data_IF_597111112639
#
_entry.id   IF_597111112639
#
_cell.length_a   1.000
_cell.length_b   1.000
_cell.length_c   1.000
_cell.angle_alpha   90.00
_cell.angle_beta   90.00
_cell.angle_gamma   90.00
#
_symmetry.space_group_name_H-M   'P 1'
#
loop_
_entity.id
_entity.type
_entity.pdbx_description
1 polymer ?
#
# COMPACT_ATOMS: atom_id res chain seq x y z
N UNK A 1 -9.12 -11.56 17.83
CA UNK A 1 -8.29 -11.25 17.25
C UNK A 1 -7.15 -11.15 18.84
N UNK A 2 -7.44 -10.93 19.80
CA UNK A 2 -6.83 -11.07 21.46
C UNK A 2 -6.80 -12.92 22.05
N UNK A 3 -7.32 -13.39 21.68
CA UNK A 3 -7.27 -14.94 22.01
C UNK A 3 -5.88 -15.18 20.59
N UNK A 4 -6.08 -15.32 19.51
CA UNK A 4 -4.91 -15.93 18.77
C UNK A 4 -3.91 -14.97 18.62
N UNK A 5 -3.57 -13.72 18.92
CA UNK A 5 -2.28 -13.18 19.50
C UNK A 5 -1.78 -13.48 20.86
N UNK A 6 -2.72 -14.05 22.02
CA UNK A 6 -1.81 -14.72 22.95
C UNK A 6 -1.54 -16.22 22.99
N UNK A 7 -2.76 -17.06 22.28
CA UNK A 7 -2.15 -18.23 21.52
C UNK A 7 -0.18 -18.33 20.68
N UNK A 8 -0.59 -17.38 19.63
CA UNK A 8 0.73 -17.47 18.68
C UNK A 8 1.71 -16.76 19.47
N UNK A 9 1.62 -16.51 20.48
CA UNK A 9 3.02 -15.70 21.21
C UNK A 9 3.11 -16.58 22.59
N UNK A 10 2.49 -17.34 23.01
CA UNK A 10 2.12 -18.67 23.97
C UNK A 10 3.40 -19.71 23.38
N UNK A 11 4.55 -20.01 23.85
CA UNK A 11 5.91 -20.32 23.76
C UNK A 11 5.49 -21.64 24.42
N UNK A 12 4.76 -22.23 24.90
CA UNK A 12 4.29 -23.68 25.21
C UNK A 12 3.26 -24.14 24.05
N UNK A 13 2.92 -23.34 23.38
CA UNK A 13 2.02 -23.79 22.24
C UNK A 13 2.52 -24.21 20.29
N UNK A 14 1.86 -25.09 20.18
CA UNK A 14 2.59 -25.33 18.70
C UNK A 14 1.28 -26.06 18.18
N UNK A 15 1.05 -25.61 16.70
CA UNK A 15 -0.06 -26.14 15.81
C UNK A 15 0.85 -27.75 15.05
N UNK A 16 0.30 -28.35 15.59
CA UNK A 16 0.24 -29.73 14.37
C UNK A 16 0.15 -30.44 13.22
N UNK A 17 -0.95 -29.69 12.93
CA UNK A 17 -1.42 -29.71 11.18
C UNK A 17 -2.66 -28.57 11.11
N UNK A 18 -2.47 -28.33 9.87
CA UNK A 18 -3.71 -27.23 9.41
C UNK A 18 -4.30 -27.65 8.36
N UNK A 19 -5.31 -27.67 8.05
CA UNK A 19 -6.12 -27.80 6.79
C UNK A 19 -7.08 -26.85 6.69
N UNK A 20 -6.87 -26.26 5.27
CA UNK A 20 -7.66 -24.82 4.93
C UNK A 20 -8.87 -24.91 4.45
N UNK A 21 -9.27 -26.52 4.02
CA UNK A 21 -10.52 -26.88 3.85
C UNK A 21 -11.32 -27.51 4.72
N UNK A 22 -12.27 -26.77 5.60
CA UNK A 22 -12.61 -27.44 6.28
C UNK A 22 -13.55 -28.58 5.81
N UNK A 23 -14.12 -28.75 4.96
CA UNK A 23 -14.69 -29.91 4.34
C UNK A 23 -14.44 -31.17 4.26
N UNK A 24 -12.73 -31.11 4.13
CA UNK A 24 -12.01 -32.37 4.02
C UNK A 24 -11.56 -33.14 5.81
N UNK A 25 -11.82 -32.25 6.91
CA UNK A 25 -11.51 -32.53 8.28
C UNK A 25 -13.17 -33.22 8.67
N UNK A 26 -14.12 -32.20 8.48
CA UNK A 26 -15.81 -32.25 8.55
C UNK A 26 -16.54 -32.33 7.63
N UNK A 27 -17.38 -33.43 7.15
CA UNK A 27 -18.35 -33.19 5.64
C UNK A 27 -19.26 -32.46 6.42
N UNK A 28 -19.96 -31.61 5.14
CA UNK A 28 -20.60 -30.38 5.27
C UNK A 28 -20.85 -29.71 6.72
N UNK A 29 -19.23 -29.16 6.47
CA UNK A 29 -19.26 -27.73 7.21
C UNK A 29 -18.13 -26.69 6.12
N UNK A 30 -18.31 -25.81 6.20
CA UNK A 30 -17.49 -24.57 6.21
C UNK A 30 -17.16 -23.49 6.95
N UNK A 31 -16.27 -23.38 7.49
CA UNK A 31 -15.61 -23.19 8.48
C UNK A 31 -14.47 -22.57 7.80
N UNK A 32 -14.70 -21.11 7.73
CA UNK A 32 -14.13 -19.89 7.41
C UNK A 32 -12.79 -19.88 7.99
N UNK A 33 -11.40 -20.18 7.59
CA UNK A 33 -10.24 -19.79 8.44
C UNK A 33 -9.63 -21.38 8.71
N UNK A 34 -10.19 -22.18 8.13
CA UNK A 34 -10.18 -23.92 8.20
C UNK A 34 -9.64 -24.32 9.84
N UNK A 35 -9.36 -25.84 9.58
CA UNK A 35 -9.53 -26.40 11.13
C UNK A 35 -7.52 -26.41 11.33
N UNK A 36 -7.68 -26.07 12.48
CA UNK A 36 -6.31 -26.77 13.37
C UNK A 36 -6.10 -27.41 14.12
N UNK A 37 -5.36 -28.17 13.86
CA UNK A 37 -4.87 -29.51 15.19
C UNK A 37 -3.71 -28.74 16.24
N UNK A 38 -3.94 -28.45 16.95
CA UNK A 38 -2.57 -27.83 17.91
C UNK A 38 -2.63 -28.51 19.60
N UNK A 39 -1.40 -28.64 19.75
CA UNK A 39 -0.72 -29.01 21.40
C UNK A 39 -0.14 -27.77 22.15
N UNK A 40 -0.46 -27.80 23.42
CA UNK A 40 0.11 -27.13 24.16
C UNK A 40 0.35 -28.33 25.87
N UNK A 41 1.73 -27.72 25.80
CA UNK A 41 2.13 -28.39 27.16
C UNK A 41 3.19 -26.80 27.78
N UNK A 42 2.61 -27.11 29.02
CA UNK A 42 3.32 -26.33 30.25
C UNK A 42 5.18 -26.61 30.34
N UNK A 43 5.32 -27.94 30.19
CA UNK A 43 6.37 -28.60 30.72
C UNK A 43 7.44 -28.16 28.84
N UNK A 44 7.18 -27.99 28.54
CA UNK A 44 7.91 -27.78 27.06
C UNK A 44 7.85 -26.59 26.38
N UNK A 45 8.59 -26.01 25.77
CA UNK A 45 9.03 -24.86 25.28
C UNK A 45 9.29 -24.68 23.61
N UNK A 46 8.47 -24.63 23.24
CA UNK A 46 8.61 -24.50 21.63
C UNK A 46 8.45 -23.50 20.61
N UNK A 47 8.98 -22.66 21.87
CA UNK A 47 9.26 -21.03 21.47
C UNK A 47 8.00 -20.44 20.55
N UNK A 48 7.75 -19.04 20.53
CA UNK A 48 6.69 -18.53 20.16
C UNK A 48 6.75 -18.53 18.29
N UNK A 49 4.94 -19.00 17.85
CA UNK A 49 4.79 -19.22 16.53
C UNK A 49 5.05 -17.62 16.40
N UNK A 50 4.30 -16.83 16.77
CA UNK A 50 4.30 -15.53 16.39
C UNK A 50 3.27 -15.35 14.90
N UNK A 51 4.03 -15.12 13.77
CA UNK A 51 2.79 -15.21 12.41
C UNK A 51 3.09 -16.60 12.04
N UNK A 52 1.83 -17.27 11.50
CA UNK A 52 0.82 -18.44 10.83
C UNK A 52 0.42 -18.20 9.53
N UNK A 53 0.82 -19.57 9.16
CA UNK A 53 0.60 -19.47 7.41
C UNK A 53 0.06 -20.96 7.62
N UNK A 54 -0.64 -21.26 6.28
CA UNK A 54 -0.68 -22.79 5.79
C UNK A 54 0.32 -23.48 5.13
N UNK A 55 1.31 -22.55 4.88
CA UNK A 55 2.59 -23.02 4.05
C UNK A 55 3.94 -23.09 5.05
N UNK A 56 4.13 -24.20 5.41
CA UNK A 56 4.96 -24.46 6.28
C UNK A 56 6.80 -23.82 6.30
N UNK A 57 7.12 -24.09 4.91
CA UNK A 57 8.32 -23.08 4.43
C UNK A 57 8.19 -21.30 4.53
N UNK A 58 6.82 -21.14 4.22
CA UNK A 58 6.66 -19.83 4.58
C UNK A 58 6.85 -19.09 6.43
N UNK A 59 6.37 -20.44 7.16
CA UNK A 59 6.68 -19.92 8.26
C UNK A 59 8.24 -19.78 8.85
N UNK A 60 8.84 -21.02 8.25
CA UNK A 60 10.85 -20.82 8.38
C UNK A 60 10.77 -19.60 7.75
N UNK A 61 10.20 -19.14 6.58
CA UNK A 61 11.27 -17.78 6.31
C UNK A 61 11.06 -16.40 7.18
N UNK A 62 9.80 -16.68 7.54
CA UNK A 62 8.77 -15.45 7.90
C UNK A 62 10.23 -15.21 9.95
N UNK A 63 10.33 -16.81 10.51
CA UNK A 63 11.60 -16.57 11.90
C UNK A 63 12.58 -16.20 11.30
N UNK A 64 13.12 -16.69 9.93
CA UNK A 64 14.55 -16.38 9.85
C UNK A 64 14.30 -14.61 8.95
N UNK A 65 13.42 -14.06 9.30
CA UNK A 65 13.44 -12.66 8.87
C UNK A 65 13.04 -11.61 10.11
N UNK A 66 12.08 -12.21 10.67
CA UNK A 66 12.19 -11.79 12.63
C UNK A 66 13.89 -11.78 13.18
N UNK A 67 14.18 -13.03 13.17
CA UNK A 67 15.98 -12.75 13.56
C UNK A 67 16.81 -11.89 13.13
N UNK A 68 16.83 -11.47 12.33
CA UNK A 68 17.64 -10.89 11.51
C UNK A 68 17.43 -9.35 11.53
N UNK A 69 16.22 -8.66 12.10
CA UNK A 69 15.96 -7.64 12.19
C UNK A 69 15.32 -6.44 11.43
N UNK A 70 15.70 -6.77 10.29
CA UNK A 70 15.19 -6.33 9.10
C UNK A 70 14.16 -5.18 9.17
N UNK A 71 14.33 -3.72 8.65
CA UNK A 71 13.59 -2.76 8.70
C UNK A 71 12.33 -3.30 7.63
N UNK A 72 10.98 -2.68 8.39
CA UNK A 72 9.78 -2.83 7.47
C UNK A 72 9.92 -1.63 6.03
N UNK A 73 9.58 -2.10 5.07
CA UNK A 73 9.30 -1.14 3.89
C UNK A 73 8.36 -0.57 4.15
N UNK A 74 7.01 -1.05 5.08
CA UNK A 74 5.98 -0.52 5.62
C UNK A 74 6.10 1.34 6.08
N UNK A 75 7.45 1.35 6.66
CA UNK A 75 7.76 2.22 7.07
C UNK A 75 8.32 3.56 6.29
N UNK A 76 8.31 3.17 4.66
CA UNK A 76 8.79 4.12 3.87
C UNK A 76 7.74 4.28 3.35
N UNK A 77 6.48 3.76 2.98
CA UNK A 77 5.00 3.90 2.26
C UNK A 77 4.29 4.89 2.79
N UNK A 78 3.99 6.14 1.97
CA UNK A 78 3.41 6.80 2.25
C UNK A 78 2.41 6.84 2.27
N UNK A 79 1.14 6.98 3.49
CA UNK A 79 -0.36 7.00 3.34
C UNK A 79 -1.09 7.96 2.24
N UNK A 80 -2.57 7.35 2.42
CA UNK A 80 -3.48 8.27 1.76
C UNK A 80 -3.47 9.91 1.60
N UNK A 81 -3.43 10.35 0.83
CA UNK A 81 -3.86 11.82 0.82
C UNK A 81 -2.52 12.36 0.97
N UNK A 82 -1.08 11.92 0.51
CA UNK A 82 0.17 13.09 0.93
C UNK A 82 0.10 14.20 0.25
N UNK A 83 -0.48 14.05 -1.23
CA UNK A 83 -0.82 15.31 -1.74
C UNK A 83 -2.14 16.09 -1.21
N UNK A 84 -2.42 17.35 -1.26
CA UNK A 84 -3.12 18.24 -1.12
C UNK A 84 -3.62 19.33 -1.21
N UNK A 85 -4.88 19.82 -1.74
CA UNK A 85 -4.79 21.48 -1.98
C UNK A 85 -4.29 21.88 -0.84
N UNK A 86 -3.89 23.31 -1.55
CA UNK A 86 -3.42 24.49 -0.42
C UNK A 86 -4.10 25.16 -0.29
N UNK A 87 -4.25 26.58 0.80
CA UNK A 87 -5.05 26.84 1.42
C UNK A 87 -5.52 27.97 0.08
N UNK A 88 -4.45 28.45 -0.76
CA UNK A 88 -4.04 29.15 -1.57
C UNK A 88 -5.51 28.85 -2.57
N UNK A 89 -5.42 27.55 -3.13
CA UNK A 89 -6.19 26.86 -4.12
C UNK A 89 -7.80 27.18 -3.66
N UNK A 90 -8.00 26.93 -2.23
CA UNK A 90 -9.41 27.29 -2.00
C UNK A 90 -10.11 28.89 -1.41
N UNK A 91 -8.96 29.63 -1.83
CA UNK A 91 -9.01 31.04 -1.42
C UNK A 91 -9.46 31.72 -3.05
N UNK A 92 -8.15 31.15 -3.67
CA UNK A 92 -8.57 31.50 -5.40
C UNK A 92 -9.81 30.93 -6.07
N UNK A 93 -10.13 29.49 -5.42
CA UNK A 93 -11.22 28.51 -6.23
C UNK A 93 -12.54 28.79 -5.24
N UNK A 94 -13.04 29.42 -4.11
CA UNK A 94 -14.06 28.85 -3.72
C UNK A 94 -14.97 27.61 -3.63
N UNK A 95 -15.10 28.14 -5.20
CA UNK A 95 -15.98 26.50 -5.67
C UNK A 95 -15.45 24.90 -5.33
N UNK A 96 -14.19 25.01 -5.09
CA UNK A 96 -13.74 23.43 -4.96
C UNK A 96 -13.99 22.87 -3.70
N UNK A 97 -14.44 23.59 -2.46
CA UNK A 97 -15.45 23.36 -1.39
C UNK A 97 -16.93 22.60 -1.97
N UNK A 98 -17.44 23.25 -2.75
CA UNK A 98 -18.22 22.61 -3.54
C UNK A 98 -18.27 21.24 -4.10
N UNK A 99 -17.41 21.16 -4.55
CA UNK A 99 -17.01 19.92 -5.74
C UNK A 99 -16.63 18.89 -4.89
N UNK A 100 -15.71 18.84 -3.57
CA UNK A 100 -14.90 18.21 -3.06
C UNK A 100 -16.16 17.76 -2.15
N UNK A 101 -15.99 16.39 -0.99
CA UNK A 101 -17.17 15.89 -0.24
C UNK A 101 -16.92 16.41 1.19
N UNK A 102 -17.99 16.41 1.84
CA UNK A 102 -17.41 16.82 3.23
C UNK A 102 -16.64 16.35 4.20
N UNK A 103 -15.42 16.29 4.56
CA UNK A 103 -14.50 16.12 5.37
C UNK A 103 -13.14 15.84 4.28
N UNK A 104 -13.44 16.17 2.84
CA UNK A 104 -12.08 15.62 2.21
C UNK A 104 -11.90 17.00 1.04
N UNK A 105 -12.26 18.52 1.33
CA UNK A 105 -12.30 19.54 0.43
C UNK A 105 -10.91 19.84 0.36
N UNK A 106 -9.34 19.25 0.73
CA UNK A 106 -8.41 19.33 0.13
C UNK A 106 -7.92 18.31 -0.26
N UNK A 107 -8.46 17.45 -0.51
CA UNK A 107 -8.21 16.30 -0.84
C UNK A 107 -7.42 16.11 -2.25
N UNK A 108 -6.57 15.70 -3.11
CA UNK A 108 -6.23 14.84 -4.41
C UNK A 108 -6.46 13.60 -4.79
N UNK A 109 -8.08 13.82 -4.43
CA UNK A 109 -8.63 11.77 -4.71
C UNK A 109 -8.77 11.37 -5.79
N UNK A 110 -8.71 10.21 -5.57
CA UNK A 110 -8.88 9.21 -7.26
C UNK A 110 -9.82 10.07 -7.96
N UNK A 111 -10.67 10.86 -7.59
CA UNK A 111 -11.45 11.40 -8.93
C UNK A 111 -10.82 12.77 -9.31
N UNK A 112 -10.02 13.25 -8.83
CA UNK A 112 -9.55 14.67 -8.71
C UNK A 112 -8.85 15.31 -10.25
N UNK A 113 -8.80 14.05 -11.41
CA UNK A 113 -8.52 14.64 -12.91
C UNK A 113 -9.98 15.18 -13.35
N UNK A 114 -11.31 14.46 -12.86
CA UNK A 114 -12.32 15.12 -13.24
C UNK A 114 -13.25 16.19 -12.39
N UNK A 115 -12.65 15.79 -10.79
CA UNK A 115 -13.78 16.94 -10.46
C UNK A 115 -12.92 18.33 -10.27
N UNK A 116 -11.57 18.30 -10.32
CA UNK A 116 -10.87 19.53 -10.47
C UNK A 116 -10.11 20.09 -11.86
N UNK A 117 -10.67 19.66 -13.04
CA UNK A 117 -11.05 19.77 -14.42
C UNK A 117 -10.99 21.37 -14.70
N UNK A 118 -9.76 21.44 -15.00
CA UNK A 118 -9.71 22.60 -15.31
C UNK A 118 -9.46 24.08 -14.45
N UNK A 119 -9.37 24.00 -12.88
CA UNK A 119 -9.10 24.52 -11.84
C UNK A 119 -8.00 24.35 -11.17
N UNK A 120 -7.79 23.33 -10.89
CA UNK A 120 -6.19 23.02 -10.63
C UNK A 120 -5.61 22.00 -11.62
N UNK A 121 -5.68 21.08 -12.28
CA UNK A 121 -5.67 20.27 -12.97
C UNK A 121 -6.14 20.03 -14.59
N UNK A 122 -4.66 20.12 -15.34
CA UNK A 122 -5.15 20.15 -17.21
C UNK A 122 -4.53 19.15 -17.64
N UNK A 123 -5.18 18.78 -18.62
CA UNK A 123 -4.78 17.62 -19.38
C UNK A 123 -3.66 18.37 -20.32
N UNK A 124 -3.70 19.12 -20.77
CA UNK A 124 -2.71 20.25 -21.34
C UNK A 124 -1.98 21.57 -20.33
N UNK A 125 -0.81 21.71 -20.46
CA UNK A 125 -0.26 22.50 -19.94
C UNK A 125 -0.47 23.92 -19.94
N UNK A 126 -1.50 24.95 -19.34
CA UNK A 126 -1.89 26.28 -19.77
C UNK A 126 -0.59 27.08 -19.47
N UNK A 127 -1.08 28.22 -20.82
CA UNK A 127 0.49 29.44 -20.84
C UNK A 127 -0.40 30.26 -20.30
N UNK A 128 -0.82 30.42 -18.83
CA UNK A 128 -1.03 31.72 -17.70
C UNK A 128 -0.19 31.90 -16.55
N UNK A 129 1.10 31.75 -17.05
CA UNK A 129 2.32 32.39 -16.02
C UNK A 129 2.78 31.46 -14.71
N UNK A 130 1.47 30.62 -14.75
CA UNK A 130 1.77 29.41 -13.10
C UNK A 130 2.78 28.56 -13.81
N UNK A 131 3.22 28.03 -12.25
CA UNK A 131 4.14 26.74 -12.52
C UNK A 131 3.57 25.84 -12.30
N UNK A 132 3.87 24.94 -13.44
CA UNK A 132 2.72 23.47 -13.42
C UNK A 132 4.18 22.36 -13.09
N UNK A 133 3.60 21.45 -12.77
CA UNK A 133 3.80 20.05 -12.20
C UNK A 133 3.14 18.67 -12.86
N UNK A 134 3.90 17.47 -13.02
CA UNK A 134 3.03 16.11 -13.56
C UNK A 134 2.03 15.58 -12.49
N UNK A 135 0.80 15.55 -12.43
CA UNK A 135 0.07 14.35 -11.77
C UNK A 135 -0.11 13.04 -12.13
N UNK A 136 0.33 12.02 -11.56
CA UNK A 136 -0.16 10.56 -12.36
C UNK A 136 -1.65 10.57 -11.90
N UNK A 137 -2.79 10.32 -12.36
CA UNK A 137 -3.82 9.60 -11.59
C UNK A 137 -4.64 8.70 -12.55
N UNK A 138 -5.85 8.06 -12.75
CA UNK A 138 -6.23 7.54 -13.89
C UNK A 138 -7.88 8.25 -14.22
N UNK A 139 -7.83 8.16 -15.46
CA UNK A 139 -9.29 8.42 -16.23
C UNK A 139 -9.58 7.27 -17.45
N UNK A 140 -10.77 6.86 -16.90
CA UNK A 140 -11.56 5.88 -17.90
C UNK A 140 -10.66 4.39 -17.71
N UNK A 141 -9.93 4.32 -16.20
CA UNK A 141 -9.20 3.27 -15.79
C UNK A 141 -7.94 3.15 -16.72
N UNK A 142 -7.67 4.07 -17.58
CA UNK A 142 -6.19 3.92 -18.15
C UNK A 142 -5.10 5.65 -16.79
N UNK A 143 -3.94 5.00 -17.08
CA UNK A 143 -2.94 5.80 -16.62
C UNK A 143 -2.66 7.27 -17.06
N UNK A 144 -2.78 8.36 -16.61
CA UNK A 144 -2.59 9.73 -17.39
C UNK A 144 -1.92 10.23 -16.45
N UNK A 145 -1.14 10.93 -16.96
CA UNK A 145 0.03 12.28 -16.30
C UNK A 145 -1.24 13.55 -17.19
N UNK A 146 -2.00 14.61 -15.82
CA UNK A 146 -2.12 15.94 -16.26
C UNK A 146 -1.17 16.77 -15.40
N UNK A 147 -1.16 18.03 -15.98
CA UNK A 147 -0.69 19.28 -15.18
C UNK A 147 -1.17 19.88 -14.09
N UNK A 148 -1.02 19.92 -12.62
CA UNK A 148 -1.29 20.42 -11.57
C UNK A 148 -0.56 21.73 -11.21
N UNK A 149 -1.37 23.20 -11.17
CA UNK A 149 -0.83 24.22 -10.94
C UNK A 149 0.08 23.85 -9.19
N UNK A 150 1.40 24.16 -9.28
CA UNK A 150 2.07 23.95 -7.80
C UNK A 150 1.71 24.79 -6.84
N UNK A 151 1.31 26.14 -7.44
CA UNK A 151 0.92 26.50 -5.72
C UNK A 151 -0.30 26.11 -5.30
N UNK A 152 -0.93 25.42 -6.00
CA UNK A 152 -2.48 25.33 -5.27
C UNK A 152 -2.36 23.63 -4.57
N UNK A 153 -1.32 22.81 -4.70
CA UNK A 153 -0.88 21.69 -4.08
C UNK A 153 0.20 21.83 -3.02
N UNK A 154 -0.21 21.54 -1.53
CA UNK A 154 0.93 20.88 -0.72
C UNK A 154 1.54 19.86 -1.01
N UNK A 155 2.62 19.94 -1.48
CA UNK A 155 3.33 18.49 -1.69
C UNK A 155 4.32 17.80 -0.05
N UNK A 156 4.43 16.33 -0.10
CA UNK A 156 5.19 16.30 0.65
C UNK A 156 6.75 16.09 0.81
N UNK A 157 7.61 15.91 1.07
CA UNK A 157 9.16 15.92 0.81
C UNK A 157 9.58 14.94 -0.24
N UNK A 158 8.66 13.51 -0.47
CA UNK A 158 9.25 13.02 -1.51
C UNK A 158 8.83 13.10 -3.02
N UNK A 159 8.26 14.26 -2.74
CA UNK A 159 7.65 14.93 -4.00
C UNK A 159 8.67 15.73 -5.17
N UNK A 160 10.15 15.76 -4.25
CA UNK A 160 11.26 16.61 -4.95
C UNK A 160 12.31 15.09 -4.85
N UNK A 161 12.16 14.20 -4.69
CA UNK A 161 13.54 12.54 -4.87
C UNK A 161 12.38 12.00 -5.46
N UNK A 162 12.90 10.73 -6.56
CA UNK A 162 12.58 9.69 -6.82
C UNK A 162 11.62 8.76 -5.60
N UNK A 163 10.86 8.12 -6.10
CA UNK A 163 9.81 7.11 -5.50
C UNK A 163 9.14 6.03 -6.17
N UNK A 164 8.87 5.19 -5.55
CA UNK A 164 8.09 4.24 -6.43
C UNK A 164 6.48 4.38 -6.22
N UNK A 165 5.85 4.69 -6.97
CA UNK A 165 4.17 4.57 -7.08
C UNK A 165 3.70 3.04 -7.39
N UNK A 166 2.45 2.50 -6.52
CA UNK A 166 1.91 1.37 -6.75
C UNK A 166 0.24 1.88 -6.41
N UNK A 167 -0.30 1.16 -7.08
CA UNK A 167 -1.88 0.95 -6.95
C UNK A 167 -2.41 0.86 -5.64
N UNK A 168 -3.17 2.24 -5.06
CA UNK A 168 -4.25 2.09 -3.95
C UNK A 168 -4.78 0.31 -4.09
N UNK A 169 -5.26 -0.09 -4.52
CA UNK A 169 -6.30 -1.22 -4.90
C UNK A 169 -5.20 -2.23 -6.08
N UNK A 170 -5.06 -3.35 -5.32
CA UNK A 170 -4.39 -4.32 -6.22
C UNK A 170 -5.12 -5.74 -5.93
N UNK A 171 -5.73 -6.49 -6.97
CA UNK A 171 -6.12 -7.57 -7.15
C UNK A 171 -7.35 -8.37 -6.04
N UNK A 172 -7.40 -9.98 -6.29
CA UNK A 172 -8.22 -10.65 -5.41
C UNK A 172 -7.48 -10.67 -3.95
N UNK A 173 -5.83 -10.28 -3.74
CA UNK A 173 -5.30 -10.49 -2.54
C UNK A 173 -4.71 -11.75 -2.13
N UNK A 174 -5.18 -12.82 -3.24
CA UNK A 174 -4.15 -13.68 -3.55
C UNK A 174 -3.19 -13.82 -2.72
N UNK A 175 -2.43 -15.42 -2.66
CA UNK A 175 -0.39 -15.11 -1.75
C UNK A 175 -0.13 -15.24 -3.43
N UNK A 176 0.97 -14.29 -3.03
CA UNK A 176 2.29 -14.16 -4.07
C UNK A 176 1.46 -13.70 -5.42
N UNK A 177 0.22 -12.82 -5.50
CA UNK A 177 -0.30 -11.98 -6.59
C UNK A 177 0.29 -10.83 -6.97
N UNK A 178 0.57 -11.05 -8.16
CA UNK A 178 0.92 -10.04 -8.94
C UNK A 178 0.72 -9.08 -8.91
N UNK A 179 1.60 -7.94 -8.35
CA UNK A 179 0.88 -6.14 -8.20
C UNK A 179 0.64 -5.50 -9.15
N UNK A 180 -0.58 -4.91 -9.60
CA UNK A 180 -0.68 -4.30 -10.58
C UNK A 180 0.43 -3.16 -11.45
N UNK A 181 1.36 -3.43 -12.00
CA UNK A 181 2.48 -2.77 -12.56
C UNK A 181 3.03 -1.63 -11.60
N UNK A 182 4.14 -1.39 -10.29
CA UNK A 182 4.46 -0.27 -9.92
C UNK A 182 5.29 0.23 -10.93
N UNK A 183 5.46 1.84 -10.28
CA UNK A 183 6.02 2.85 -11.59
C UNK A 183 7.08 3.19 -11.10
N UNK A 184 7.93 4.22 -11.35
CA UNK A 184 9.32 4.97 -10.83
C UNK A 184 8.28 6.41 -10.95
N UNK A 185 8.57 6.88 -10.07
CA UNK A 185 7.69 8.53 -9.83
C UNK A 185 9.09 9.49 -10.22
N UNK A 186 9.60 10.11 -11.12
CA UNK A 186 10.71 10.99 -10.93
C UNK A 186 10.54 12.10 -9.67
N UNK A 187 11.02 12.70 -9.29
CA UNK A 187 11.51 14.09 -9.29
C UNK A 187 9.95 15.11 -9.82
N UNK A 188 9.22 15.71 -9.09
CA UNK A 188 8.58 17.01 -9.82
C UNK A 188 7.05 15.99 -9.84
N UNK A 189 7.05 14.60 -9.80
CA UNK A 189 5.65 13.99 -10.07
C UNK A 189 5.19 13.83 -9.06
N UNK A 190 3.59 14.24 -8.78
CA UNK A 190 2.56 13.82 -8.06
C UNK A 190 2.08 12.62 -8.24
N UNK A 191 1.00 12.18 -7.56
CA UNK A 191 -0.01 11.03 -7.83
C UNK A 191 -1.37 11.55 -6.98
N UNK A 192 -2.39 11.51 -7.65
CA UNK A 192 -3.57 11.15 -6.70
C UNK A 192 -4.08 10.02 -6.15
N UNK A 193 -5.33 10.23 -5.06
CA UNK A 193 -5.13 8.80 -4.20
C UNK A 193 -5.04 7.72 -4.39
N UNK A 194 -5.25 7.55 -5.90
CA UNK A 194 -5.18 5.86 -6.59
C UNK A 194 -3.76 5.17 -6.92
N UNK A 195 -3.41 5.97 -6.21
CA UNK A 195 -1.53 5.43 -5.78
C UNK A 195 -0.93 6.04 -4.63
N UNK A 196 -0.06 4.68 -3.86
CA UNK A 196 0.33 5.29 -3.14
C UNK A 196 1.82 5.31 -3.27
N UNK A 197 3.09 6.54 -2.57
CA UNK A 197 4.44 6.39 -2.93
C UNK A 197 4.78 5.32 -2.51
N UNK A 198 6.25 5.35 -2.61
CA UNK A 198 7.07 4.33 -1.51
C UNK A 198 8.57 5.21 -1.69
N UNK A 199 8.88 5.15 -0.54
CA UNK A 199 10.37 6.08 -0.34
C UNK A 199 10.43 7.51 -0.65
N UNK A 200 11.88 7.45 -0.73
CA UNK A 200 12.46 8.88 -0.56
C UNK A 200 13.75 9.07 -0.65
N UNK A 201 13.99 8.49 -2.33
CA UNK A 201 15.45 8.40 -2.66
C UNK A 201 15.87 9.29 -3.55
N UNK A 202 17.10 9.42 -3.16
CA UNK A 202 18.20 10.75 -3.80
C UNK A 202 18.56 10.39 -4.89
N UNK A 203 18.53 9.27 -5.24
CA UNK A 203 18.83 8.55 -6.75
C UNK A 203 17.80 7.80 -7.36
N UNK A 204 17.94 7.54 -8.74
CA UNK A 204 17.13 6.78 -9.86
C UNK A 204 17.41 5.52 -9.39
N UNK A 205 18.46 5.16 -8.82
CA UNK A 205 19.31 3.24 -9.03
C UNK A 205 18.32 2.84 -7.76
N UNK A 206 18.22 3.89 -6.54
CA UNK A 206 17.74 3.56 -5.42
C UNK A 206 16.41 3.08 -6.06
N UNK A 207 15.53 3.94 -6.55
CA UNK A 207 14.02 3.79 -6.22
C UNK A 207 13.66 2.47 -7.54
N UNK A 208 14.87 2.32 -8.57
CA UNK A 208 14.79 1.08 -9.04
C UNK A 208 15.37 0.09 -8.74
N UNK A 209 15.99 -0.42 -7.17
CA UNK A 209 16.40 -1.60 -6.28
C UNK A 209 14.89 -2.12 -5.77
N UNK A 210 14.37 -0.79 -5.60
CA UNK A 210 12.79 -0.43 -4.74
C UNK A 210 11.64 -1.34 -5.13
N UNK A 211 11.72 -1.00 -6.75
CA UNK A 211 10.84 -1.04 -7.45
C UNK A 211 11.49 -2.61 -7.59
N UNK A 212 12.23 -3.25 -8.24
CA UNK A 212 12.79 -4.76 -8.06
C UNK A 212 12.47 -5.58 -7.09
N UNK A 213 12.47 -4.64 -6.10
CA UNK A 213 12.44 -5.44 -4.20
C UNK A 213 10.53 -5.49 -4.30
N UNK A 214 10.21 -4.48 -4.57
CA UNK A 214 8.25 -4.70 -4.94
C UNK A 214 7.87 -5.67 -5.70
N UNK A 215 8.46 -6.24 -6.84
CA UNK A 215 8.50 -6.38 -7.83
C UNK A 215 8.56 -8.20 -7.95
N UNK A 216 9.59 -8.62 -7.25
CA UNK A 216 9.74 -9.79 -6.36
C UNK A 216 8.94 -11.12 -5.92
N UNK A 217 8.97 -12.09 -5.93
CA UNK A 217 8.24 -13.42 -5.67
C UNK A 217 8.46 -13.33 -4.18
N UNK A 218 9.02 -13.05 -3.45
CA UNK A 218 9.71 -12.88 -2.22
C UNK A 218 8.66 -11.46 -1.27
N UNK A 219 8.49 -10.46 -1.96
CA UNK A 219 7.72 -9.13 -1.35
C UNK A 219 6.27 -9.66 -1.83
N UNK A 220 6.18 -9.82 -3.06
CA UNK A 220 4.18 -10.55 -2.56
C UNK A 220 3.39 -11.57 -1.98
N UNK A 221 4.94 -12.58 -1.83
CA UNK A 221 4.48 -13.41 -1.20
C UNK A 221 3.97 -12.99 0.60
N UNK A 222 5.41 -12.26 0.85
CA UNK A 222 5.37 -11.69 2.11
C UNK A 222 4.07 -10.51 2.54
N UNK A 223 3.49 -9.81 1.51
CA UNK A 223 2.76 -9.07 1.28
C UNK A 223 0.82 -9.74 1.90
N UNK A 224 0.66 -11.15 0.98
CA UNK A 224 0.13 -11.88 1.18
C UNK A 224 -0.44 -12.27 2.70
N UNK A 225 0.82 -12.92 2.99
CA UNK A 225 1.08 -13.45 4.21
C UNK A 225 0.35 -12.38 5.52
N UNK A 226 0.98 -10.86 5.05
CA UNK A 226 0.78 -10.04 6.69
C UNK A 226 -0.45 -9.22 6.15
N UNK A 227 -1.33 -9.82 5.25
CA UNK A 227 -2.73 -9.43 5.19
C UNK A 227 -3.92 -9.94 5.31
#
# INVERSE_FOLDING_TARGET
KAWNEKMLNDPHFKILSYEADSSKVFSNTDIKGGVAISYRSVNEDFGAIGTFTAFSELNSIIKKIKSVKAESLSEIVSGRGVYRLSDKALKEFPKIEQLQSNGHKKDVGSGAFRVLDKVVFFKEKPDDGYEYVKFLGLTSNKRVYHYGRKVFIDCPDNFYKYKVFIPKSNGSGALGEVLSTPLIGEPLIGATETFLSVGSFETLFEAEACLKYIKSKFARVMLGVLK
#
